data_IF_726066208670
#
_entry.id   IF_726066208670
#
_cell.length_a   1.000
_cell.length_b   1.000
_cell.length_c   1.000
_cell.angle_alpha   90.00
_cell.angle_beta   90.00
_cell.angle_gamma   90.00
#
_symmetry.space_group_name_H-M   'P 1'
#
loop_
_entity.id
_entity.type
_entity.pdbx_description
1 polymer ?
#
# COMPACT_ATOMS: atom_id res chain seq x y z
N UNK A 1 -5.42 -6.15 12.19
CA UNK A 1 -7.03 -6.59 12.51
C UNK A 1 -7.20 -6.56 14.08
N UNK A 2 -7.74 -5.45 14.68
CA UNK A 2 -7.78 -5.92 16.37
C UNK A 2 -8.97 -6.55 16.42
N UNK A 3 -9.91 -6.66 15.90
CA UNK A 3 -11.42 -8.09 16.02
C UNK A 3 -10.62 -8.88 15.73
N UNK A 4 -10.17 -9.36 14.93
CA UNK A 4 -9.38 -10.91 14.80
C UNK A 4 -8.89 -11.72 15.82
N UNK A 5 -7.83 -10.98 16.44
CA UNK A 5 -6.90 -10.84 18.04
C UNK A 5 -7.66 -10.77 18.68
N UNK A 6 -8.72 -10.06 19.00
CA UNK A 6 -9.86 -10.30 20.14
C UNK A 6 -10.55 -11.67 20.34
N UNK A 7 -10.65 -12.02 19.04
CA UNK A 7 -11.32 -13.13 19.02
C UNK A 7 -10.40 -14.71 19.13
N UNK A 8 -9.58 -14.62 18.81
CA UNK A 8 -8.71 -15.69 19.24
C UNK A 8 -7.75 -15.96 20.44
N UNK A 9 -7.45 -14.43 21.42
CA UNK A 9 -7.19 -14.77 22.73
C UNK A 9 -8.78 -15.22 23.81
N UNK A 10 -10.21 -15.18 23.16
CA UNK A 10 -11.28 -15.36 24.27
C UNK A 10 -11.34 -16.55 23.88
N UNK A 11 -11.27 -17.67 23.02
CA UNK A 11 -11.69 -19.04 22.51
C UNK A 11 -10.66 -19.95 22.67
N UNK A 12 -9.76 -20.12 23.67
CA UNK A 12 -8.50 -20.77 23.61
C UNK A 12 -9.00 -22.82 23.77
N UNK A 13 -10.28 -23.16 23.69
CA UNK A 13 -10.49 -24.70 23.89
C UNK A 13 -11.02 -25.30 22.81
N UNK A 14 -11.51 -24.23 21.71
CA UNK A 14 -11.88 -25.08 20.48
C UNK A 14 -10.65 -25.36 19.32
N UNK A 15 -9.22 -25.42 19.95
CA UNK A 15 -8.38 -25.61 18.95
C UNK A 15 -7.45 -26.79 19.52
N UNK A 16 -7.66 -27.83 20.13
CA UNK A 16 -7.25 -28.73 20.41
C UNK A 16 -7.13 -30.09 19.32
N UNK A 17 -6.74 -29.92 18.13
CA UNK A 17 -6.43 -30.48 17.60
C UNK A 17 -5.24 -30.14 16.37
N UNK A 18 -3.98 -29.44 16.72
CA UNK A 18 -3.11 -28.98 15.82
C UNK A 18 -2.32 -29.89 15.10
N UNK A 19 -2.20 -31.24 16.05
CA UNK A 19 -1.51 -32.29 15.65
C UNK A 19 -1.70 -32.89 14.20
N UNK A 20 -2.88 -32.79 13.51
CA UNK A 20 -3.43 -33.06 12.52
C UNK A 20 -3.12 -32.47 10.98
N UNK A 21 -2.04 -31.22 11.21
CA UNK A 21 -2.18 -30.28 10.21
C UNK A 21 -0.61 -30.18 9.81
N UNK A 22 0.17 -30.74 9.94
CA UNK A 22 1.70 -30.77 9.40
C UNK A 22 1.77 -32.05 8.69
N UNK A 23 1.95 -31.62 7.18
CA UNK A 23 2.47 -32.30 6.12
C UNK A 23 4.32 -33.75 6.62
N UNK A 24 3.83 -34.55 6.32
CA UNK A 24 5.15 -35.59 6.47
C UNK A 24 6.37 -34.84 6.76
N UNK A 25 6.31 -34.33 5.73
CA UNK A 25 7.77 -33.33 5.59
C UNK A 25 8.11 -32.42 6.53
N UNK A 26 7.15 -31.86 7.36
CA UNK A 26 7.17 -31.02 8.39
C UNK A 26 7.91 -31.70 10.04
N UNK A 27 7.61 -33.55 10.08
CA UNK A 27 8.32 -34.28 11.31
C UNK A 27 9.69 -34.63 10.57
N UNK A 28 10.04 -34.36 9.56
CA UNK A 28 11.03 -35.39 8.94
C UNK A 28 12.40 -34.07 9.79
N UNK A 29 13.35 -34.40 10.32
CA UNK A 29 14.49 -33.47 10.04
C UNK A 29 15.02 -32.63 8.76
N UNK A 30 14.72 -32.02 8.13
CA UNK A 30 15.69 -31.38 7.06
C UNK A 30 17.01 -31.78 7.13
N UNK A 31 17.15 -32.29 6.00
CA UNK A 31 19.12 -32.30 5.92
C UNK A 31 19.63 -31.16 5.65
N UNK A 32 20.60 -30.86 6.38
CA UNK A 32 21.42 -29.66 6.51
C UNK A 32 22.12 -28.97 4.51
N UNK A 33 22.04 -29.94 4.16
CA UNK A 33 22.20 -30.19 2.69
C UNK A 33 21.11 -30.03 1.82
N UNK A 34 19.95 -30.12 2.02
CA UNK A 34 18.88 -29.91 1.55
C UNK A 34 18.23 -28.67 1.80
N UNK A 35 18.26 -27.84 3.09
CA UNK A 35 17.82 -26.87 3.83
C UNK A 35 19.13 -25.91 2.40
N UNK A 36 20.10 -25.55 2.48
CA UNK A 36 21.20 -24.74 1.84
C UNK A 36 20.64 -24.71 0.00
N UNK A 37 20.11 -25.87 -0.44
CA UNK A 37 19.96 -25.93 -1.41
C UNK A 37 18.56 -25.17 -1.54
N UNK A 38 17.89 -25.46 -0.77
CA UNK A 38 16.36 -24.86 -0.94
C UNK A 38 16.67 -23.10 -0.72
N UNK A 39 17.47 -22.72 -0.09
CA UNK A 39 17.52 -21.55 0.41
C UNK A 39 17.84 -20.79 -0.76
N UNK A 40 19.14 -21.33 -1.56
CA UNK A 40 20.11 -21.00 -2.59
C UNK A 40 18.98 -20.58 -3.95
N UNK A 41 17.73 -21.69 -4.12
CA UNK A 41 16.51 -21.59 -5.02
C UNK A 41 16.10 -20.71 -4.55
N UNK A 42 15.36 -20.33 -3.70
CA UNK A 42 14.48 -19.23 -3.30
C UNK A 42 15.34 -17.76 -3.52
N UNK A 43 16.83 -17.68 -3.12
CA UNK A 43 17.38 -16.50 -3.56
C UNK A 43 17.32 -15.97 -5.11
N UNK A 44 17.49 -17.26 -5.71
CA UNK A 44 17.47 -17.12 -7.35
C UNK A 44 16.16 -16.42 -7.71
N UNK A 45 14.98 -17.11 -7.04
CA UNK A 45 13.71 -16.89 -7.08
C UNK A 45 13.64 -15.51 -6.58
N UNK A 46 13.80 -15.07 -5.58
CA UNK A 46 13.64 -13.84 -5.15
C UNK A 46 14.25 -12.92 -6.35
N UNK A 47 15.78 -12.83 -6.93
CA UNK A 47 16.10 -11.99 -7.53
C UNK A 47 15.60 -11.81 -8.72
N UNK A 48 15.17 -12.96 -8.94
CA UNK A 48 14.56 -13.16 -10.68
C UNK A 48 13.03 -12.56 -10.74
N UNK A 49 12.46 -12.23 -9.60
CA UNK A 49 11.02 -11.71 -9.82
C UNK A 49 11.26 -10.32 -9.56
N UNK A 50 11.95 -10.21 -8.44
CA UNK A 50 12.64 -8.60 -7.87
C UNK A 50 13.02 -7.79 -9.23
N UNK A 51 14.06 -8.20 -10.38
CA UNK A 51 14.09 -7.76 -11.30
C UNK A 51 13.05 -7.44 -12.51
N UNK A 52 11.98 -8.81 -12.58
CA UNK A 52 10.98 -8.12 -13.26
C UNK A 52 9.72 -7.14 -12.94
N UNK A 53 9.87 -7.28 -11.54
CA UNK A 53 9.19 -6.03 -11.27
C UNK A 53 9.93 -4.70 -11.01
N UNK A 54 11.05 -4.84 -11.07
CA UNK A 54 11.68 -3.40 -11.56
C UNK A 54 11.57 -3.20 -12.71
N UNK A 55 11.68 -4.01 -13.85
CA UNK A 55 11.49 -3.44 -15.39
C UNK A 55 10.26 -3.34 -15.44
N UNK A 56 8.66 -3.81 -14.69
CA UNK A 56 7.66 -3.83 -15.10
C UNK A 56 7.46 -2.11 -14.57
N UNK A 57 7.91 -1.97 -13.78
CA UNK A 57 7.42 -0.50 -12.84
C UNK A 57 8.25 0.47 -13.55
N UNK A 58 9.65 0.42 -13.98
CA UNK A 58 10.55 1.03 -14.93
C UNK A 58 9.42 1.47 -16.42
N UNK A 59 9.05 0.60 -17.02
CA UNK A 59 8.38 0.32 -18.24
C UNK A 59 6.93 1.09 -18.22
N UNK A 60 6.81 1.01 -16.80
CA UNK A 60 5.25 1.97 -16.38
C UNK A 60 5.61 3.10 -16.09
N UNK A 61 6.64 3.89 -15.94
CA UNK A 61 7.10 5.34 -15.62
C UNK A 61 7.05 5.25 -14.23
N UNK A 62 6.29 4.56 -13.20
CA UNK A 62 6.30 4.67 -11.80
C UNK A 62 7.53 4.57 -11.50
N UNK A 63 8.33 3.98 -11.87
CA UNK A 63 10.02 4.24 -11.21
C UNK A 63 10.70 5.31 -10.96
N UNK A 64 11.05 5.83 -10.25
CA UNK A 64 12.40 7.33 -10.32
C UNK A 64 13.48 7.02 -11.37
N UNK A 65 13.39 6.85 -12.36
CA UNK A 65 14.93 6.11 -13.41
C UNK A 65 15.54 7.48 -13.82
N UNK A 66 15.06 8.36 -13.81
CA UNK A 66 15.36 10.00 -14.32
C UNK A 66 14.45 11.14 -14.09
N UNK A 67 14.93 12.10 -14.26
CA UNK A 67 14.88 13.44 -13.78
C UNK A 67 13.36 13.64 -15.10
N UNK A 68 13.53 12.71 -16.15
CA UNK A 68 12.51 13.11 -17.23
C UNK A 68 11.18 12.25 -17.23
N UNK A 69 11.03 11.86 -16.40
CA UNK A 69 9.62 11.02 -16.11
C UNK A 69 8.73 11.69 -14.75
N UNK A 70 9.60 12.55 -14.27
CA UNK A 70 9.21 13.43 -12.95
C UNK A 70 8.02 14.26 -13.65
N UNK A 71 7.58 14.19 -14.78
CA UNK A 71 6.20 14.65 -15.39
C UNK A 71 5.21 14.13 -15.00
N UNK A 72 5.23 12.90 -14.92
CA UNK A 72 3.88 12.32 -13.90
C UNK A 72 4.44 12.70 -12.64
N UNK A 73 4.14 14.37 -12.53
CA UNK A 73 4.32 14.37 -11.29
C UNK A 73 2.88 14.31 -10.23
N UNK A 74 2.22 13.15 -9.95
CA UNK A 74 1.52 12.60 -9.43
C UNK A 74 1.26 13.44 -7.98
N UNK A 75 0.40 14.91 -8.47
CA UNK A 75 0.16 15.77 -6.74
C UNK A 75 0.41 15.04 -6.02
N UNK A 76 1.76 14.85 -4.83
CA UNK A 76 0.90 14.54 -3.90
C UNK A 76 0.19 14.74 -2.68
N UNK A 77 -0.84 13.99 -2.18
CA UNK A 77 -1.68 14.60 -1.25
C UNK A 77 -1.46 15.84 -0.48
N UNK A 78 -0.29 15.79 -0.41
CA UNK A 78 0.08 17.04 0.65
C UNK A 78 0.65 17.90 0.07
N UNK A 79 0.44 18.10 -1.52
CA UNK A 79 1.12 19.14 -2.61
C UNK A 79 -0.17 20.32 -2.39
N UNK A 80 -0.18 22.03 -1.89
CA UNK A 80 -1.12 22.49 -2.07
C UNK A 80 -1.55 22.84 -3.23
N UNK A 81 -3.12 23.08 -3.83
CA UNK A 81 -3.53 23.26 -4.55
C UNK A 81 -3.85 24.86 -4.21
N UNK A 82 -3.75 25.58 -5.47
CA UNK A 82 -3.73 27.10 -5.39
C UNK A 82 -5.31 27.33 -6.24
N UNK A 83 -5.92 27.66 -5.76
CA UNK A 83 -7.50 28.19 -6.23
C UNK A 83 -7.24 29.90 -6.82
N UNK A 84 -6.91 30.24 -7.54
CA UNK A 84 -7.10 32.42 -7.93
C UNK A 84 -8.65 32.57 -8.62
N UNK A 85 -9.57 32.48 -7.65
CA UNK A 85 -10.98 32.82 -7.89
C UNK A 85 -11.49 34.19 -6.59
N UNK A 86 -11.68 35.32 -7.19
CA UNK A 86 -11.89 36.07 -6.67
C UNK A 86 -13.87 36.06 -6.55
N UNK A 87 -13.65 35.63 -5.13
CA UNK A 87 -15.45 36.00 -4.35
C UNK A 87 -16.12 37.20 -4.25
N UNK A 88 -17.51 36.88 -4.22
CA UNK A 88 -18.05 38.01 -3.88
C UNK A 88 -18.53 37.87 -1.81
N UNK A 89 -18.01 36.59 -1.63
CA UNK A 89 -18.65 36.26 -0.62
C UNK A 89 -17.35 36.23 0.58
N UNK A 90 -16.84 36.23 1.57
CA UNK A 90 -16.04 36.17 2.56
C UNK A 90 -15.59 34.69 2.31
N UNK A 91 -14.80 33.67 2.85
CA UNK A 91 -14.50 32.36 3.02
C UNK A 91 -14.66 32.40 4.22
N UNK A 92 -15.73 31.37 4.77
CA UNK A 92 -15.68 31.20 6.59
C UNK A 92 -14.81 30.39 6.83
N UNK A 93 -14.76 28.89 6.04
CA UNK A 93 -14.22 27.58 6.13
C UNK A 93 -14.42 26.64 4.47
N UNK A 94 -13.29 25.86 4.16
CA UNK A 94 -13.32 24.92 3.07
C UNK A 94 -12.70 23.82 3.22
N UNK A 95 -12.67 22.82 2.25
CA UNK A 95 -11.78 21.64 2.45
C UNK A 95 -11.69 21.43 1.08
N UNK A 96 -10.79 20.58 0.56
CA UNK A 96 -10.51 19.76 -0.71
C UNK A 96 -11.25 18.61 -0.97
N UNK A 97 -12.00 18.49 -2.07
CA UNK A 97 -12.68 17.56 -2.74
C UNK A 97 -12.19 17.25 -4.11
N UNK A 98 -11.55 16.03 -3.81
CA UNK A 98 -10.70 15.30 -5.09
C UNK A 98 -9.45 16.37 -5.66
N UNK A 99 -9.85 17.07 -6.79
CA UNK A 99 -9.19 18.37 -7.45
C UNK A 99 -9.86 19.77 -7.57
N UNK A 100 -11.68 19.57 -6.79
CA UNK A 100 -12.02 20.36 -6.15
C UNK A 100 -11.48 21.28 -4.94
N UNK A 101 -12.46 22.42 -4.56
CA UNK A 101 -12.37 23.02 -2.78
C UNK A 101 -13.86 22.94 -2.75
N UNK A 102 -14.11 22.51 -1.60
CA UNK A 102 -15.44 23.27 -1.04
C UNK A 102 -15.26 24.75 -0.19
N UNK A 103 -16.05 25.67 -0.42
CA UNK A 103 -15.90 26.60 0.27
C UNK A 103 -17.46 27.25 0.61
N UNK A 104 -17.32 27.42 1.95
CA UNK A 104 -18.56 27.98 2.91
C UNK A 104 -18.30 29.26 2.95
N UNK A 105 -19.27 29.58 2.35
CA UNK A 105 -19.15 31.44 2.78
C UNK A 105 -20.80 31.69 3.39
N UNK A 106 -21.19 32.82 3.86
CA UNK A 106 -22.32 33.47 4.40
C UNK A 106 -23.84 33.43 3.44
N UNK A 107 -23.31 33.24 2.28
CA UNK A 107 -24.78 32.91 1.34
C UNK A 107 -24.66 31.42 0.86
N UNK A 108 -23.89 30.81 1.08
CA UNK A 108 -23.83 28.90 1.02
C UNK A 108 -22.46 28.38 1.01
N UNK A 109 -22.74 27.01 0.53
CA UNK A 109 -21.47 26.41 0.14
C UNK A 109 -21.78 26.39 -1.02
N UNK A 110 -20.26 26.67 -2.05
CA UNK A 110 -19.62 26.18 -2.95
C UNK A 110 -18.74 25.74 -3.51
N UNK A 111 -19.01 24.60 -4.38
CA UNK A 111 -17.78 23.80 -5.02
C UNK A 111 -16.80 24.62 -6.61
N UNK A 112 -15.62 24.65 -6.23
CA UNK A 112 -15.14 25.32 -7.08
C UNK A 112 -13.80 24.42 -7.79
N UNK A 113 -13.84 24.29 -8.62
CA UNK A 113 -13.09 23.22 -9.75
C UNK A 113 -11.91 24.07 -10.19
#
# INVERSE_FOLDING_TARGET
MLIRSLYQDLMPDLHKNMLNRRSFSDVLPESPKSARKKEEARQAEFVRIGQALKLKTIVRGDAPTSLATTGLCRKEPWESQCFCNSFPHEAIGGDSWGQSLLISTDAGVLLID
#
